data_IF_409246724623
#
_entry.id   IF_409246724623
#
_cell.length_a   1.000
_cell.length_b   1.000
_cell.length_c   1.000
_cell.angle_alpha   90.00
_cell.angle_beta   90.00
_cell.angle_gamma   90.00
#
_symmetry.space_group_name_H-M   'P 1'
#
loop_
_entity.id
_entity.type
_entity.pdbx_description
1 polymer ?
#
# COMPACT_ATOMS: atom_id res chain seq x y z
N UNK A 1 9.03 -27.99 -11.76
CA UNK A 1 8.44 -27.00 -11.09
C UNK A 1 8.58 -25.60 -11.58
N UNK A 2 7.18 -24.59 -11.79
CA UNK A 2 7.62 -23.44 -12.69
C UNK A 2 6.77 -22.69 -11.56
N UNK A 3 7.34 -21.69 -11.00
CA UNK A 3 6.96 -20.65 -10.35
C UNK A 3 6.42 -19.72 -11.05
N UNK A 4 4.71 -20.16 -11.18
CA UNK A 4 3.46 -19.38 -12.05
C UNK A 4 3.38 -17.80 -11.01
N UNK A 5 4.68 -16.59 -10.89
CA UNK A 5 3.89 -14.98 -10.65
C UNK A 5 2.70 -15.06 -11.52
N UNK A 6 1.89 -14.11 -10.56
CA UNK A 6 1.08 -13.42 -10.92
C UNK A 6 1.55 -12.21 -11.79
N UNK A 7 0.71 -12.08 -12.78
CA UNK A 7 0.89 -10.62 -13.67
C UNK A 7 0.89 -9.71 -13.42
N UNK A 8 2.19 -9.10 -13.39
CA UNK A 8 2.27 -7.54 -12.89
C UNK A 8 1.54 -6.94 -14.14
N UNK A 9 0.98 -6.50 -13.52
CA UNK A 9 0.28 -4.78 -15.08
C UNK A 9 0.92 -4.16 -14.83
N UNK A 10 1.92 -4.07 -15.30
CA UNK A 10 2.87 -2.95 -15.65
C UNK A 10 2.47 -2.16 -16.82
N UNK A 11 1.41 -1.35 -16.59
CA UNK A 11 0.95 -0.94 -17.34
C UNK A 11 1.93 0.31 -18.04
N UNK A 12 2.78 0.26 -19.07
CA UNK A 12 3.74 1.47 -19.44
C UNK A 12 2.39 2.23 -20.43
N UNK A 13 2.53 3.41 -20.03
CA UNK A 13 1.97 3.94 -20.77
C UNK A 13 3.05 4.51 -21.75
N UNK A 14 2.63 4.22 -22.76
CA UNK A 14 4.17 4.73 -23.87
C UNK A 14 4.47 6.68 -24.46
N UNK A 15 2.93 7.11 -23.77
CA UNK A 15 2.98 8.58 -24.00
C UNK A 15 3.55 9.39 -22.36
N UNK A 16 4.11 8.38 -21.49
CA UNK A 16 4.34 9.18 -20.21
C UNK A 16 5.22 8.26 -19.60
N UNK A 17 6.43 8.75 -18.82
CA UNK A 17 6.99 7.51 -18.33
C UNK A 17 7.12 7.38 -16.82
N UNK A 18 6.00 7.06 -16.64
CA UNK A 18 4.88 7.28 -15.58
C UNK A 18 4.91 5.68 -14.92
N UNK A 19 5.52 4.91 -14.21
CA UNK A 19 5.47 4.12 -13.27
C UNK A 19 4.42 4.10 -12.33
N UNK A 20 3.63 2.80 -12.43
CA UNK A 20 2.81 2.53 -11.15
C UNK A 20 2.77 1.62 -10.72
N UNK A 21 2.80 1.23 -9.16
CA UNK A 21 2.12 -0.26 -8.56
C UNK A 21 0.98 -0.35 -8.07
N UNK A 22 0.27 -1.04 -8.14
CA UNK A 22 -1.01 -1.20 -7.71
C UNK A 22 -0.98 -2.20 -6.99
N UNK A 23 -1.41 -2.28 -5.30
CA UNK A 23 -1.39 -3.91 -5.40
C UNK A 23 -3.27 -3.58 -4.83
N UNK A 24 -3.67 -4.88 -4.41
CA UNK A 24 -5.54 -5.01 -3.74
C UNK A 24 -5.13 -6.37 -3.41
N UNK A 25 -5.72 -6.29 -2.14
CA UNK A 25 -6.50 -7.17 -1.11
C UNK A 25 -7.16 -7.69 -1.73
N UNK A 26 -7.45 -8.82 -2.68
CA UNK A 26 -8.40 -9.90 -2.63
C UNK A 26 -8.65 -10.41 -1.50
N UNK A 27 -9.91 -10.73 -1.14
CA UNK A 27 -9.99 -12.02 0.11
C UNK A 27 -8.77 -13.30 -0.06
N UNK A 28 -8.44 -14.30 0.88
CA UNK A 28 -7.21 -15.14 0.05
C UNK A 28 -7.92 -16.06 -0.49
N UNK A 29 -8.14 -16.48 -1.54
CA UNK A 29 -8.57 -17.31 -2.47
C UNK A 29 -8.07 -18.97 -2.29
N UNK A 30 -9.16 -19.05 -1.85
CA UNK A 30 -9.61 -20.33 -1.83
C UNK A 30 -9.24 -21.42 -3.28
N UNK A 31 -8.14 -21.86 -3.12
CA UNK A 31 -7.91 -22.98 -4.26
C UNK A 31 -8.60 -24.25 -4.05
N UNK A 32 -9.59 -24.19 -4.26
CA UNK A 32 -9.96 -25.79 -4.49
C UNK A 32 -9.03 -26.48 -5.44
N UNK A 33 -8.50 -27.37 -4.46
CA UNK A 33 -7.87 -28.39 -5.43
C UNK A 33 -8.99 -29.85 -5.91
N UNK A 34 -8.66 -30.08 -6.84
CA UNK A 34 -9.66 -31.70 -6.89
C UNK A 34 -9.13 -32.88 -6.89
N UNK A 35 -8.07 -32.59 -5.92
CA UNK A 35 -6.87 -33.77 -5.65
C UNK A 35 -7.01 -33.81 -4.05
N UNK A 36 -7.25 -35.18 -3.78
CA UNK A 36 -7.82 -35.25 -2.73
C UNK A 36 -6.93 -35.76 -1.33
N UNK A 37 -5.57 -36.17 -1.99
CA UNK A 37 -4.30 -36.06 -1.89
C UNK A 37 -3.88 -34.47 -1.06
N UNK A 38 -4.18 -33.80 -1.58
CA UNK A 38 -3.38 -32.19 -1.36
C UNK A 38 -4.42 -31.30 -0.50
N UNK A 39 -5.21 -31.93 0.60
CA UNK A 39 -5.53 -31.14 1.63
C UNK A 39 -4.60 -30.43 2.52
N UNK A 40 -3.56 -29.50 1.86
CA UNK A 40 -3.36 -28.37 2.63
C UNK A 40 -3.74 -27.08 2.15
N UNK A 41 -4.49 -26.49 3.38
CA UNK A 41 -4.35 -25.14 2.74
C UNK A 41 -3.09 -24.77 2.69
N UNK A 42 -2.65 -24.29 1.81
CA UNK A 42 -1.31 -23.66 1.26
C UNK A 42 -1.88 -22.07 1.41
N UNK A 43 -2.12 -21.68 2.54
CA UNK A 43 -1.74 -19.81 2.72
C UNK A 43 -0.69 -19.32 2.43
N UNK A 44 -0.66 -19.28 0.90
CA UNK A 44 0.52 -18.18 0.76
C UNK A 44 0.39 -17.04 0.89
N UNK A 45 0.28 -16.56 2.35
CA UNK A 45 -0.51 -15.38 2.55
C UNK A 45 1.17 -13.97 2.17
N UNK A 46 1.84 -14.47 1.49
CA UNK A 46 2.97 -13.89 0.95
C UNK A 46 2.50 -12.97 -0.38
N UNK A 47 1.94 -12.10 -0.07
CA UNK A 47 1.82 -10.69 -0.53
C UNK A 47 2.79 -10.08 -0.22
N UNK A 48 3.97 -9.75 -1.03
CA UNK A 48 4.96 -9.39 -0.92
C UNK A 48 4.66 -7.79 -2.04
N UNK A 49 4.27 -6.51 -1.74
CA UNK A 49 4.42 -5.60 -2.39
C UNK A 49 6.11 -5.42 -3.00
N UNK A 50 5.88 -5.29 -4.40
CA UNK A 50 7.76 -5.17 -4.92
C UNK A 50 7.96 -3.81 -4.43
N UNK A 51 9.71 -4.38 -4.02
CA UNK A 51 10.24 -2.96 -3.48
C UNK A 51 10.31 -1.81 -4.85
N UNK A 52 10.32 -0.67 -4.30
CA UNK A 52 10.37 0.52 -4.96
C UNK A 52 11.67 0.83 -4.72
N UNK A 53 12.30 0.78 -6.08
CA UNK A 53 13.64 1.55 -6.04
C UNK A 53 13.35 3.20 -5.96
N UNK A 54 14.11 3.48 -5.46
CA UNK A 54 14.10 5.45 -4.87
C UNK A 54 13.00 5.85 -4.62
N UNK A 55 11.73 5.04 -3.81
CA UNK A 55 11.13 5.78 -3.78
C UNK A 55 10.50 6.68 -2.54
N UNK A 56 9.88 7.85 -2.31
CA UNK A 56 9.76 8.41 -0.70
C UNK A 56 8.89 7.95 0.32
N UNK A 57 8.62 6.64 -0.06
CA UNK A 57 7.45 6.34 0.93
C UNK A 57 8.11 4.72 1.46
N UNK A 58 9.18 4.48 1.18
CA UNK A 58 10.27 2.92 1.37
C UNK A 58 9.87 2.44 2.15
N UNK A 59 9.64 3.08 3.77
CA UNK A 59 9.28 2.73 5.17
C UNK A 59 8.18 2.49 5.26
N UNK A 60 6.84 3.19 4.76
CA UNK A 60 5.49 2.81 4.75
C UNK A 60 5.08 1.45 4.21
N UNK A 61 6.11 1.07 3.24
CA UNK A 61 5.86 0.12 2.37
C UNK A 61 6.50 -1.17 2.79
N UNK A 62 7.69 -0.65 3.46
CA UNK A 62 8.89 -1.84 4.29
C UNK A 62 7.28 -2.72 5.47
N UNK A 63 7.07 -1.33 6.31
CA UNK A 63 5.83 -2.01 7.26
C UNK A 63 4.93 -2.81 6.96
N UNK A 64 4.05 -1.99 5.71
CA UNK A 64 3.09 -2.52 5.19
C UNK A 64 3.31 -4.21 4.77
N UNK A 65 4.39 -4.30 3.94
CA UNK A 65 4.72 -5.78 3.64
C UNK A 65 5.37 -6.29 5.21
N UNK A 66 5.75 -6.06 5.64
CA UNK A 66 5.96 -6.69 7.16
C UNK A 66 4.47 -7.13 7.49
N UNK A 67 3.73 -6.28 7.50
CA UNK A 67 2.22 -6.25 8.56
C UNK A 67 1.53 -7.28 7.63
N UNK A 68 1.27 -7.25 6.31
CA UNK A 68 0.77 -8.26 5.17
C UNK A 68 1.50 -9.84 5.29
N UNK A 69 2.78 -9.88 5.74
CA UNK A 69 3.22 -11.34 5.68
C UNK A 69 3.04 -12.00 7.26
N UNK A 70 2.52 -11.14 8.43
CA UNK A 70 2.77 -11.47 9.58
C UNK A 70 0.89 -11.49 9.91
N UNK A 71 -0.33 -10.94 9.47
CA UNK A 71 -1.47 -10.85 9.63
C UNK A 71 -1.97 -11.26 8.45
N UNK A 72 -1.94 -11.06 7.05
CA UNK A 72 -2.56 -11.33 6.18
C UNK A 72 -3.60 -10.11 5.74
N UNK A 73 -3.78 -8.58 6.72
CA UNK A 73 -4.05 -7.60 6.36
C UNK A 73 -3.80 -5.97 7.47
N UNK A 74 -4.05 -5.12 6.74
CA UNK A 74 -3.38 -4.01 7.18
C UNK A 74 -4.77 -2.71 7.57
N UNK A 75 -4.66 -2.31 8.76
CA UNK A 75 -4.92 -1.30 9.66
C UNK A 75 -4.40 -0.62 9.74
N UNK A 76 -4.68 1.01 9.10
CA UNK A 76 -3.71 1.98 9.34
C UNK A 76 -3.99 3.28 10.20
N UNK A 77 -3.81 3.80 10.95
CA UNK A 77 -3.81 5.36 11.43
C UNK A 77 -3.20 5.85 11.04
N UNK A 78 -3.47 6.90 10.06
CA UNK A 78 -2.69 8.17 9.70
C UNK A 78 -2.69 9.83 10.64
N UNK A 79 -2.08 10.23 11.11
CA UNK A 79 -1.81 11.57 11.91
C UNK A 79 -1.11 13.03 11.25
N UNK A 80 -1.68 13.91 11.51
CA UNK A 80 -1.13 15.36 11.15
C UNK A 80 0.05 15.49 11.89
N UNK A 81 0.49 14.96 13.17
CA UNK A 81 1.58 15.11 13.65
C UNK A 81 2.14 14.05 14.70
N UNK A 82 3.37 14.06 14.93
CA UNK A 82 4.41 12.72 15.50
C UNK A 82 3.73 12.53 17.04
N UNK A 83 2.24 13.47 17.65
CA UNK A 83 1.89 12.89 19.10
C UNK A 83 1.29 12.15 18.88
N UNK A 84 0.37 11.72 17.60
CA UNK A 84 -0.39 10.57 17.37
C UNK A 84 -1.84 10.74 17.76
N UNK A 85 -1.91 12.13 18.32
CA UNK A 85 -3.56 12.13 18.90
C UNK A 85 -4.71 13.07 17.75
N UNK A 86 -3.76 13.46 16.61
CA UNK A 86 -4.85 14.36 15.51
C UNK A 86 -4.51 13.71 14.36
N UNK A 87 -5.86 13.13 13.70
CA UNK A 87 -5.86 12.28 12.93
C UNK A 87 -5.89 13.08 11.91
N UNK A 88 -5.26 12.90 10.63
CA UNK A 88 -5.50 13.00 8.98
C UNK A 88 -6.75 12.27 8.59
N UNK A 89 -7.30 13.27 7.53
CA UNK A 89 -9.05 12.91 7.41
C UNK A 89 -9.17 12.37 5.63
N UNK A 90 -9.54 11.34 5.41
CA UNK A 90 -9.87 11.38 3.74
C UNK A 90 -10.15 11.90 3.13
N UNK A 91 -10.93 11.73 2.03
CA UNK A 91 -11.32 12.40 0.90
C UNK A 91 -13.02 12.83 1.40
N UNK A 92 -13.67 12.09 1.97
CA UNK A 92 -14.87 12.27 2.30
C UNK A 92 -15.23 12.93 3.88
N UNK A 93 -13.80 13.41 4.09
CA UNK A 93 -13.83 14.18 5.56
C UNK A 93 -14.05 13.16 6.91
N UNK A 94 -14.00 11.66 7.03
CA UNK A 94 -13.50 11.01 8.18
C UNK A 94 -12.22 10.82 8.30
N UNK A 95 -12.08 10.86 9.54
CA UNK A 95 -10.97 10.34 10.11
C UNK A 95 -10.19 9.37 10.20
N UNK A 96 -8.95 9.25 9.98
CA UNK A 96 -8.07 7.63 9.48
C UNK A 96 -7.42 7.16 10.49
N UNK A 97 -8.81 6.25 11.49
CA UNK A 97 -8.58 6.05 12.53
C UNK A 97 -8.74 4.38 12.62
N UNK A 98 -7.51 3.68 12.54
CA UNK A 98 -8.16 1.64 12.08
C UNK A 98 -9.11 1.92 11.32
N UNK A 99 -8.43 2.20 9.68
CA UNK A 99 -8.85 1.95 8.49
C UNK A 99 -8.64 1.07 7.74
N UNK A 100 -8.95 0.36 7.57
CA UNK A 100 -8.55 -1.14 6.82
C UNK A 100 -8.17 -0.83 5.16
N UNK A 101 -7.15 -1.07 4.96
CA UNK A 101 -6.15 -0.81 3.54
C UNK A 101 -6.68 -1.58 2.30
N UNK A 102 -7.75 -1.29 1.35
CA UNK A 102 -8.47 -2.21 0.81
C UNK A 102 -7.38 -2.28 -0.51
N UNK A 103 -6.28 -0.99 -0.95
CA UNK A 103 -5.80 -0.93 -1.86
C UNK A 103 -4.60 0.52 -1.57
N UNK A 104 -3.83 -0.28 -2.23
CA UNK A 104 -2.33 1.11 -2.16
C UNK A 104 -1.75 1.04 -3.89
N UNK A 105 -1.76 2.31 -4.38
CA UNK A 105 -1.18 2.76 -5.48
C UNK A 105 0.19 3.78 -5.38
N UNK A 106 1.49 3.48 -5.88
CA UNK A 106 2.62 4.36 -5.63
C UNK A 106 2.87 5.04 -7.05
N UNK A 107 3.28 5.77 -7.70
CA UNK A 107 2.93 6.87 -8.74
C UNK A 107 4.79 6.97 -8.27
N UNK A 108 5.49 6.98 -9.23
CA UNK A 108 6.67 7.79 -8.81
C UNK A 108 7.12 8.88 -9.59
N UNK A 109 7.91 9.58 -9.26
CA UNK A 109 8.20 11.29 -10.02
C UNK A 109 8.50 10.89 -11.65
N UNK A 110 7.75 11.75 -12.18
CA UNK A 110 7.87 11.81 -13.42
C UNK A 110 8.17 12.96 -14.14
N UNK A 111 8.36 13.18 -15.54
CA UNK A 111 8.23 14.08 -16.44
C UNK A 111 6.86 13.72 -16.91
N UNK A 112 6.34 15.39 -17.06
CA UNK A 112 4.81 14.83 -18.50
C UNK A 112 5.03 14.97 -19.61
N UNK A 113 4.01 15.10 -20.40
CA UNK A 113 3.92 15.35 -21.39
C UNK A 113 4.35 16.72 -22.02
N UNK A 114 4.15 18.26 -21.22
CA UNK A 114 4.38 19.33 -20.93
C UNK A 114 5.98 19.64 -20.70
N UNK A 115 6.61 18.39 -20.50
CA UNK A 115 8.19 18.99 -19.98
C UNK A 115 7.93 18.66 -18.43
N UNK A 116 6.98 19.25 -17.72
CA UNK A 116 7.61 19.26 -16.56
C UNK A 116 7.16 18.27 -15.00
N UNK A 117 8.08 18.29 -13.70
CA UNK A 117 8.54 17.39 -13.18
C UNK A 117 6.96 17.54 -12.24
N UNK A 118 6.70 16.59 -12.33
CA UNK A 118 5.64 16.09 -11.34
C UNK A 118 5.74 15.07 -10.32
N UNK A 119 5.44 15.16 -8.86
CA UNK A 119 6.09 14.76 -7.68
C UNK A 119 5.58 13.01 -7.57
N UNK A 120 5.84 12.42 -7.42
CA UNK A 120 5.33 11.15 -6.81
C UNK A 120 4.30 11.26 -5.89
N UNK A 121 3.16 10.09 -6.26
CA UNK A 121 2.39 10.10 -5.09
C UNK A 121 1.67 8.68 -4.80
N UNK A 122 1.60 8.61 -3.22
CA UNK A 122 0.89 7.10 -2.68
C UNK A 122 -0.72 7.31 -2.77
N UNK A 123 -1.62 6.55 -3.26
CA UNK A 123 -2.28 6.56 -2.87
C UNK A 123 -3.38 5.39 -2.08
N UNK A 124 -3.57 5.69 -0.94
CA UNK A 124 -4.99 4.45 -0.41
C UNK A 124 -6.11 4.43 -0.72
N UNK A 125 -6.96 3.05 -0.49
CA UNK A 125 -7.86 3.36 -0.88
C UNK A 125 -8.82 2.20 0.39
N UNK A 126 -9.43 2.67 1.05
CA UNK A 126 -10.09 2.16 2.18
C UNK A 126 -11.52 1.41 1.97
N UNK A 127 -11.95 0.53 2.77
CA UNK A 127 -12.77 -0.60 2.43
C UNK A 127 -14.21 0.06 2.35
N UNK A 128 -14.55 0.81 2.49
CA UNK A 128 -15.60 1.81 1.85
C UNK A 128 -15.21 2.85 0.68
N UNK A 129 -14.21 2.30 0.40
CA UNK A 129 -13.96 2.74 -0.96
C UNK A 129 -13.13 4.64 -1.17
N UNK A 130 -13.13 5.27 0.11
CA UNK A 130 -12.58 6.35 0.45
C UNK A 130 -11.33 6.80 0.40
N UNK A 131 -10.48 7.40 0.19
CA UNK A 131 -9.44 7.69 -0.64
C UNK A 131 -8.38 8.09 0.16
N UNK A 132 -7.21 8.51 0.69
CA UNK A 132 -6.15 9.14 1.76
C UNK A 132 -4.92 9.14 -0.10
N UNK A 133 -4.45 10.38 -0.20
CA UNK A 133 -3.29 10.59 -1.11
C UNK A 133 -2.33 11.29 -0.68
N UNK A 134 -1.09 11.67 -0.73
CA UNK A 134 -0.02 12.11 -0.34
C UNK A 134 0.83 12.16 -1.61
N UNK A 135 1.11 13.62 -1.95
CA UNK A 135 2.11 14.03 -2.84
C UNK A 135 3.81 13.50 -2.00
N UNK A 136 4.67 13.14 -2.82
CA UNK A 136 5.87 12.96 -2.36
C UNK A 136 6.68 14.46 -2.13
N UNK A 137 5.90 15.48 -2.07
CA UNK A 137 6.24 17.02 -1.74
C UNK A 137 6.17 16.84 -0.22
N UNK A 138 5.18 16.54 -0.36
CA UNK A 138 4.18 16.47 1.32
C UNK A 138 4.20 15.84 1.93
N UNK A 139 5.39 14.06 1.79
CA UNK A 139 5.30 12.67 3.07
C UNK A 139 5.89 13.41 4.39
N UNK A 140 6.46 14.15 4.48
CA UNK A 140 6.93 14.72 5.87
C UNK A 140 5.81 15.31 6.74
N UNK A 141 4.68 15.79 6.00
CA UNK A 141 4.02 16.53 7.03
C UNK A 141 2.95 15.35 7.48
N UNK A 142 2.82 14.11 7.18
CA UNK A 142 2.33 13.22 8.02
C UNK A 142 3.33 12.35 8.71
N UNK A 143 2.27 11.78 9.67
CA UNK A 143 2.67 10.33 10.44
C UNK A 143 1.63 9.29 9.99
N UNK A 144 1.89 8.08 10.29
CA UNK A 144 1.36 6.66 10.35
C UNK A 144 1.52 5.79 11.63
N UNK A 145 0.58 4.88 12.38
CA UNK A 145 0.94 3.63 12.61
C UNK A 145 0.09 2.67 12.23
N UNK A 146 0.33 1.07 11.86
CA UNK A 146 -0.11 -0.77 11.30
C UNK A 146 -0.97 -0.54 13.08
N UNK A 147 -2.21 -0.42 12.77
CA UNK A 147 -3.04 -0.85 14.11
C UNK A 147 -2.68 -2.38 14.52
N UNK A 148 -2.37 -3.09 15.65
CA UNK A 148 -2.57 -4.16 16.26
C UNK A 148 -1.36 -4.77 16.43
N UNK A 149 0.15 -3.75 15.90
CA UNK A 149 1.57 -4.16 16.20
C UNK A 149 2.01 -3.93 17.59
N UNK A 150 2.64 -4.61 18.08
CA UNK A 150 3.12 -4.46 19.45
C UNK A 150 4.69 -4.07 19.36
N UNK A 151 5.31 -3.34 19.91
CA UNK A 151 4.72 -2.01 20.00
C UNK A 151 4.23 -1.28 19.13
N UNK A 152 3.03 -0.51 19.25
CA UNK A 152 2.73 0.58 18.10
C UNK A 152 4.02 1.45 18.03
N UNK A 153 4.28 1.86 17.03
CA UNK A 153 4.97 2.84 16.71
C UNK A 153 4.69 3.34 15.38
N UNK A 154 4.45 5.26 15.81
CA UNK A 154 4.17 6.07 15.06
C UNK A 154 5.65 6.50 14.07
N UNK A 155 5.41 6.87 12.73
CA UNK A 155 6.31 6.54 11.75
C UNK A 155 6.14 7.94 11.18
N UNK A 156 7.11 8.91 10.86
CA UNK A 156 6.31 10.08 9.83
C UNK A 156 6.37 9.07 8.21
N UNK A 157 5.61 9.49 7.42
CA UNK A 157 5.71 8.85 5.89
C UNK A 157 7.40 9.29 5.32
N UNK A 158 7.77 8.31 4.99
CA UNK A 158 9.45 8.07 4.53
C UNK A 158 9.54 7.00 3.20
#
# INVERSE_FOLDING_TARGET
MTNRYLPISTVFNPYTNVKQITFSLRKPRELHTTDPSLSETITTNDVSLNMYENGQFESVIADMNARLHTLGYCDINIYTDASGTIFAVDNEGKNIEKRFIKSMAYTYPYIDGSGDFVFGNIVLTFDDDSIFSLSDEYHTVFWYSFYGMDPMVIKQFS
#
